data_IF_277958607039
#
_entry.id   IF_277958607039
#
_cell.length_a   1.000
_cell.length_b   1.000
_cell.length_c   1.000
_cell.angle_alpha   90.00
_cell.angle_beta   90.00
_cell.angle_gamma   90.00
#
_symmetry.space_group_name_H-M   'P 1'
#
loop_
_entity.id
_entity.type
_entity.pdbx_description
1 polymer ?
#
# COMPACT_ATOMS: atom_id res chain seq x y z
N UNK A 1 15.76 27.98 7.40
CA UNK A 1 15.37 27.37 5.92
C UNK A 1 15.76 25.66 5.85
N UNK A 2 14.65 25.26 5.84
CA UNK A 2 14.23 23.45 5.53
C UNK A 2 14.98 23.62 3.79
N UNK A 3 15.00 21.76 4.01
CA UNK A 3 15.41 21.62 2.35
C UNK A 3 14.35 21.82 1.67
N UNK A 4 14.06 21.66 -0.05
CA UNK A 4 13.06 21.12 -0.52
C UNK A 4 12.19 20.70 -0.31
N UNK A 5 12.66 19.31 0.24
CA UNK A 5 11.95 18.01 1.07
C UNK A 5 11.09 18.69 2.18
N UNK A 6 11.36 19.31 3.34
CA UNK A 6 11.36 19.86 4.35
C UNK A 6 9.96 20.71 4.07
N UNK A 7 10.20 21.55 2.96
CA UNK A 7 9.10 22.71 2.36
C UNK A 7 8.01 21.95 1.94
N UNK A 8 8.30 20.96 1.24
CA UNK A 8 6.95 19.91 0.81
C UNK A 8 6.08 19.47 1.92
N UNK A 9 6.90 18.74 2.56
CA UNK A 9 6.59 17.69 3.61
C UNK A 9 5.61 18.95 4.56
N UNK A 10 6.00 20.25 5.09
CA UNK A 10 5.47 21.09 5.41
C UNK A 10 4.32 21.93 5.03
N UNK A 11 4.47 22.26 3.53
CA UNK A 11 3.50 22.23 2.95
C UNK A 11 2.29 21.64 2.89
N UNK A 12 2.46 19.71 2.69
CA UNK A 12 1.23 18.92 3.11
C UNK A 12 0.75 18.58 3.89
N UNK A 13 1.23 18.87 5.38
CA UNK A 13 1.21 18.78 6.73
C UNK A 13 0.08 20.30 7.25
N UNK A 14 0.40 21.35 6.47
CA UNK A 14 -0.16 22.73 6.56
C UNK A 14 -1.64 23.11 6.05
N UNK A 15 -1.73 21.94 4.17
CA UNK A 15 -2.90 22.84 3.66
C UNK A 15 -3.74 21.52 3.56
N UNK A 16 -3.17 19.88 3.22
CA UNK A 16 -3.97 18.92 3.32
C UNK A 16 -4.25 17.93 4.58
N UNK A 17 -3.52 17.57 5.02
CA UNK A 17 -4.15 16.99 6.83
C UNK A 17 -5.21 17.45 7.39
N UNK A 18 -4.92 18.95 7.28
CA UNK A 18 -6.53 19.62 8.30
C UNK A 18 -7.74 19.29 7.68
N UNK A 19 -8.06 18.64 6.79
CA UNK A 19 -9.21 18.46 5.54
C UNK A 19 -9.40 17.28 5.53
N UNK A 20 -8.17 16.23 5.69
CA UNK A 20 -8.10 14.82 5.25
C UNK A 20 -8.94 13.73 6.47
N UNK A 21 -9.70 13.50 5.58
CA UNK A 21 -10.17 12.22 6.81
C UNK A 21 -9.59 10.92 6.05
N UNK A 22 -9.01 10.51 5.27
CA UNK A 22 -8.43 9.15 5.52
C UNK A 22 -6.92 9.80 4.11
N UNK A 23 -6.07 8.95 4.46
CA UNK A 23 -4.65 9.16 3.55
C UNK A 23 -4.20 7.77 2.90
N UNK A 24 -3.95 7.78 1.70
CA UNK A 24 -3.55 6.93 0.94
C UNK A 24 -2.12 7.02 0.33
N UNK A 25 -0.95 6.75 0.65
CA UNK A 25 0.25 6.72 -0.34
C UNK A 25 0.44 5.59 -0.65
N UNK A 26 1.16 5.90 -2.18
CA UNK A 26 1.10 4.88 -3.74
C UNK A 26 2.59 5.29 -3.75
N UNK A 27 3.04 3.35 -3.28
CA UNK A 27 4.35 3.35 -3.50
C UNK A 27 4.61 2.29 -4.47
N UNK A 28 6.29 2.36 -5.12
CA UNK A 28 6.48 1.30 -6.06
C UNK A 28 8.05 0.85 -5.63
N UNK A 29 8.78 -0.36 -6.02
CA UNK A 29 10.05 -0.61 -5.69
C UNK A 29 10.86 0.54 -6.32
N UNK A 30 12.13 0.58 -5.78
CA UNK A 30 13.24 1.44 -6.42
C UNK A 30 13.24 0.22 -7.93
N UNK A 31 14.92 1.06 -8.12
CA UNK A 31 15.04 1.11 -9.42
C UNK A 31 15.86 -0.27 -9.31
N UNK A 32 16.02 -0.87 -8.62
CA UNK A 32 16.93 -2.51 -8.40
C UNK A 32 15.82 -3.05 -6.96
N UNK A 33 14.90 -2.81 -7.06
CA UNK A 33 13.57 -3.53 -6.22
C UNK A 33 12.58 -3.90 -6.30
N UNK A 34 11.99 -5.05 -6.84
CA UNK A 34 10.33 -5.54 -6.63
C UNK A 34 9.88 -5.89 -5.60
N UNK A 35 8.66 -5.60 -5.13
CA UNK A 35 7.94 -5.08 -3.89
C UNK A 35 6.78 -6.33 -4.46
N UNK A 36 6.54 -7.17 -3.22
CA UNK A 36 5.25 -8.19 -3.32
C UNK A 36 3.85 -7.53 -3.04
N UNK A 37 3.03 -7.27 -3.35
CA UNK A 37 1.91 -6.15 -3.39
C UNK A 37 1.66 -6.55 -1.37
N UNK A 38 1.31 -5.26 -1.04
CA UNK A 38 0.89 -5.33 0.13
C UNK A 38 0.38 -3.64 0.44
N UNK A 39 -0.28 -4.20 2.07
CA UNK A 39 -0.65 -2.64 2.58
C UNK A 39 0.39 -2.40 3.60
N UNK A 40 0.93 -1.40 4.56
CA UNK A 40 1.55 -1.09 5.29
C UNK A 40 0.04 -0.20 5.89
N UNK A 41 0.05 -0.57 7.36
CA UNK A 41 -1.70 0.10 8.31
C UNK A 41 -0.51 0.65 9.50
N UNK A 42 -0.55 1.81 10.36
CA UNK A 42 0.15 2.16 11.29
C UNK A 42 -0.28 1.46 12.27
N UNK A 43 0.55 1.02 13.39
CA UNK A 43 0.01 0.42 14.76
C UNK A 43 0.75 1.26 15.90
N UNK A 44 1.23 2.82 15.44
CA UNK A 44 2.16 3.40 16.85
C UNK A 44 1.34 4.66 17.01
N UNK A 45 0.23 4.38 16.30
CA UNK A 45 -0.94 6.22 16.53
C UNK A 45 -1.99 6.18 17.01
N UNK A 46 -2.18 5.61 18.12
CA UNK A 46 -3.29 5.39 18.78
C UNK A 46 -4.45 4.32 18.09
N UNK A 47 -4.78 3.80 19.19
CA UNK A 47 -5.84 2.53 18.92
C UNK A 47 -7.12 2.80 17.99
N UNK A 48 -7.62 3.96 17.62
CA UNK A 48 -8.47 4.29 16.34
C UNK A 48 -8.08 4.85 15.85
N UNK A 49 -6.90 5.18 15.35
CA UNK A 49 -6.39 4.92 13.99
C UNK A 49 -5.61 3.56 13.76
N UNK A 50 -5.38 2.69 14.22
CA UNK A 50 -5.01 1.52 13.99
C UNK A 50 -5.96 0.55 13.32
N UNK A 51 -7.11 0.80 14.21
CA UNK A 51 -8.64 0.29 14.02
C UNK A 51 -9.32 1.14 12.66
N UNK A 52 -9.10 1.94 12.63
CA UNK A 52 -9.76 1.88 11.28
C UNK A 52 -8.83 1.91 9.84
N UNK A 53 -7.33 2.13 9.95
CA UNK A 53 -6.28 1.96 8.62
C UNK A 53 -6.28 0.13 8.46
N UNK A 54 -6.26 -0.46 9.90
CA UNK A 54 -6.25 -2.04 9.89
C UNK A 54 -7.82 -2.53 9.10
N UNK A 55 -9.28 -2.14 9.21
CA UNK A 55 -10.08 -2.22 8.85
C UNK A 55 -10.23 -1.71 7.56
N UNK A 56 -9.53 -0.46 6.63
CA UNK A 56 -9.16 -0.11 5.54
C UNK A 56 -8.50 -1.12 5.09
N UNK A 57 -7.28 -1.45 5.13
CA UNK A 57 -6.46 -3.11 4.87
C UNK A 57 -7.09 -4.03 4.55
N UNK A 58 -7.87 -3.99 5.53
CA UNK A 58 -8.77 -5.76 5.18
C UNK A 58 -9.95 -5.58 3.94
N UNK A 59 -10.11 -4.72 3.55
CA UNK A 59 -11.16 -4.33 2.59
C UNK A 59 -10.28 -4.19 1.21
N UNK A 60 -9.45 -4.30 1.02
CA UNK A 60 -8.32 -3.77 -0.20
C UNK A 60 -7.93 -5.75 -0.68
N UNK A 61 -7.90 -5.92 -2.29
CA UNK A 61 -7.48 -7.30 -2.38
C UNK A 61 -6.80 -7.38 -2.50
N UNK A 62 -5.64 -7.55 -1.56
CA UNK A 62 -4.37 -7.46 -0.95
C UNK A 62 -3.70 -8.71 -0.41
N UNK A 63 -2.93 -9.93 -0.75
CA UNK A 63 -3.03 -10.88 0.05
C UNK A 63 -2.24 -10.31 1.12
N UNK A 64 -1.38 -9.62 1.31
CA UNK A 64 -0.50 -9.36 2.47
C UNK A 64 -1.07 -7.65 3.13
N UNK A 65 -1.14 -8.03 4.63
CA UNK A 65 -1.28 -6.32 5.41
C UNK A 65 -0.11 -6.41 6.26
N UNK A 66 0.90 -5.42 6.75
CA UNK A 66 1.52 -5.49 7.26
C UNK A 66 1.76 -4.35 8.44
N UNK A 67 1.61 -4.21 9.67
CA UNK A 67 1.46 -3.55 10.89
C UNK A 67 2.79 -2.98 10.72
N UNK A 68 2.92 -1.42 10.50
CA UNK A 68 3.79 -0.60 10.54
C UNK A 68 4.42 0.44 12.26
N UNK A 69 5.36 0.24 12.43
CA UNK A 69 5.46 0.89 14.04
C UNK A 69 6.41 2.31 13.43
N UNK A 70 6.40 2.96 12.16
CA UNK A 70 6.87 3.77 11.48
C UNK A 70 6.17 5.50 11.99
N UNK A 71 6.96 6.28 11.55
CA UNK A 71 6.55 7.79 12.54
C UNK A 71 6.46 9.02 11.65
N UNK A 72 7.32 8.53 10.73
CA UNK A 72 8.18 9.96 10.16
C UNK A 72 7.66 9.75 8.30
N UNK A 73 7.03 9.05 7.97
CA UNK A 73 6.66 8.86 6.81
C UNK A 73 5.46 9.56 5.44
N UNK A 74 4.69 9.81 5.27
CA UNK A 74 3.86 10.46 4.86
C UNK A 74 2.68 9.94 5.52
N UNK A 75 2.37 8.92 5.08
CA UNK A 75 0.95 8.12 5.59
C UNK A 75 1.20 7.63 7.27
N UNK A 76 2.66 8.09 7.86
CA UNK A 76 2.71 7.49 9.49
C UNK A 76 2.97 8.67 9.62
N UNK A 77 3.20 9.92 9.17
CA UNK A 77 2.64 11.16 9.62
C UNK A 77 1.33 11.76 9.80
N UNK A 78 0.81 11.93 8.95
CA UNK A 78 -0.73 11.85 8.89
C UNK A 78 -1.31 10.82 9.82
N UNK A 79 -0.64 9.76 10.30
CA UNK A 79 -1.68 9.08 11.68
C UNK A 79 -1.13 9.22 12.58
N UNK A 80 -0.22 10.09 12.79
CA UNK A 80 0.70 10.59 13.99
C UNK A 80 0.04 12.18 14.16
N UNK A 81 -1.18 12.39 13.18
CA UNK A 81 -2.15 13.48 13.54
C UNK A 81 -3.08 12.71 13.79
N UNK A 82 -3.72 11.71 13.77
CA UNK A 82 -4.66 11.19 14.20
C UNK A 82 -5.97 10.92 12.52
N UNK A 83 -5.19 10.45 11.86
CA UNK A 83 -6.17 10.43 10.04
C UNK A 83 -5.20 9.09 10.22
N UNK A 84 -6.60 8.50 9.74
CA UNK A 84 -6.08 7.01 9.18
C UNK A 84 -5.61 6.86 8.19
N UNK A 85 -4.16 6.06 8.07
CA UNK A 85 -3.65 6.10 6.42
C UNK A 85 -3.32 4.96 6.61
N UNK A 86 -3.01 4.50 4.95
CA UNK A 86 -2.22 3.42 4.18
C UNK A 86 -1.26 3.91 3.77
N UNK A 87 -0.46 2.90 3.41
CA UNK A 87 0.64 3.11 2.13
C UNK A 87 0.58 1.44 1.17
N UNK A 88 0.15 1.89 -0.03
CA UNK A 88 0.49 0.92 -0.90
C UNK A 88 1.39 0.17 -1.13
N UNK A 89 1.88 -0.57 -1.28
CA UNK A 89 3.11 -1.04 -2.21
C UNK A 89 3.18 -2.36 -3.30
N UNK A 90 3.62 -1.99 -4.72
CA UNK A 90 3.54 -3.12 -5.42
C UNK A 90 4.21 -2.68 -6.95
N UNK A 91 5.08 -3.43 -7.68
CA UNK A 91 5.80 -3.40 -8.55
C UNK A 91 6.97 -3.07 -8.15
N UNK A 92 7.88 -2.30 -9.36
CA UNK A 92 9.54 -2.02 -8.71
C UNK A 92 9.88 -1.87 -9.93
N UNK A 93 11.58 -2.13 -9.76
CA UNK A 93 12.65 -1.94 -10.80
C UNK A 93 12.38 -0.41 -11.84
N UNK A 94 11.72 0.50 -10.96
CA UNK A 94 11.56 2.03 -11.50
C UNK A 94 10.68 1.44 -13.15
N UNK A 95 9.86 1.18 -13.38
CA UNK A 95 8.93 0.62 -14.00
C UNK A 95 7.63 0.43 -13.84
N UNK A 96 6.24 1.01 -14.50
CA UNK A 96 4.89 0.85 -14.62
C UNK A 96 4.42 0.21 -15.79
N UNK A 97 3.13 -0.76 -15.18
CA UNK A 97 2.69 -1.39 -16.47
C UNK A 97 0.90 -1.21 -16.13
N UNK A 98 0.19 -1.09 -17.00
CA UNK A 98 -1.06 -0.92 -17.16
C UNK A 98 -1.49 -2.07 -15.95
N UNK A 99 -0.88 -3.27 -16.32
CA UNK A 99 -1.64 -3.73 -14.96
C UNK A 99 -1.25 -3.55 -13.17
N UNK A 100 -0.10 -2.70 -13.26
CA UNK A 100 -0.08 -2.28 -12.15
C UNK A 100 -0.81 -1.18 -12.05
N UNK A 101 -1.14 -0.27 -12.01
CA UNK A 101 -2.07 0.96 -12.95
C UNK A 101 -3.40 0.72 -11.89
N UNK A 102 -3.70 -0.41 -13.02
CA UNK A 102 -5.30 -1.47 -12.98
C UNK A 102 -5.46 -1.63 -11.78
N UNK A 103 -4.69 -2.32 -11.09
CA UNK A 103 -4.39 -2.74 -10.15
C UNK A 103 -4.62 -2.08 -8.65
N UNK A 104 -3.69 -0.81 -8.57
CA UNK A 104 -4.11 -0.01 -7.91
C UNK A 104 -5.72 0.91 -8.04
N UNK A 105 -5.95 0.95 -9.26
CA UNK A 105 -7.53 1.85 -9.41
C UNK A 105 -8.28 0.88 -8.58
N UNK A 106 -8.51 -0.70 -8.80
CA UNK A 106 -9.34 -1.25 -8.17
C UNK A 106 -8.86 -1.14 -6.66
N UNK A 107 -7.80 -1.37 -6.01
CA UNK A 107 -7.44 -0.80 -4.63
C UNK A 107 -8.26 0.43 -4.22
N UNK A 108 -8.08 1.61 -4.86
CA UNK A 108 -8.75 2.90 -4.51
C UNK A 108 -10.32 2.63 -4.74
N UNK A 109 -10.72 1.71 -5.51
CA UNK A 109 -12.30 1.71 -5.47
C UNK A 109 -12.96 1.47 -4.42
N UNK A 110 -12.14 -0.07 -4.06
CA UNK A 110 -12.19 -0.63 -3.13
C UNK A 110 -12.14 0.09 -1.75
N UNK A 111 -11.16 0.99 -1.42
CA UNK A 111 -10.71 1.84 -0.48
C UNK A 111 -12.06 2.95 -0.17
N UNK A 112 -12.29 3.49 -1.52
CA UNK A 112 -13.45 4.36 -1.51
C UNK A 112 -15.05 4.05 -1.32
N UNK A 113 -14.88 2.74 -1.45
CA UNK A 113 -16.35 1.70 -1.36
C UNK A 113 -16.38 1.69 0.21
N UNK A 114 -15.07 1.36 0.50
CA UNK A 114 -15.19 0.98 2.45
C UNK A 114 -15.01 2.21 2.81
N UNK A 115 -14.89 3.48 2.37
CA UNK A 115 -15.26 4.55 3.09
C UNK A 115 -16.77 5.09 2.93
N UNK A 116 -17.47 4.59 2.51
CA UNK A 116 -18.72 4.92 1.86
C UNK A 116 -19.25 6.00 1.17
N UNK A 117 -17.82 6.25 0.23
CA UNK A 117 -17.68 7.24 -0.68
C UNK A 117 -18.68 6.98 -1.76
N UNK A 118 -18.14 5.37 -2.09
CA UNK A 118 -19.26 5.39 -3.50
C UNK A 118 -20.07 4.02 -3.18
N UNK A 119 -20.83 4.10 -4.11
CA UNK A 119 -21.31 2.29 -3.82
C UNK A 119 -20.62 1.30 -4.44
N UNK A 120 -21.00 0.20 -3.48
CA UNK A 120 -20.37 -1.39 -4.03
C UNK A 120 -20.73 -1.67 -5.38
N UNK A 121 -21.56 -1.17 -5.99
CA UNK A 121 -21.89 -1.82 -7.62
C UNK A 121 -20.87 -1.52 -8.60
N UNK A 122 -19.99 -0.23 -7.90
CA UNK A 122 -18.82 0.13 -8.96
C UNK A 122 -18.04 -1.35 -8.87
N UNK A 123 -17.94 -1.72 -7.96
CA UNK A 123 -16.53 -2.68 -8.00
C UNK A 123 -16.61 -3.32 -8.92
N UNK A 124 -18.45 -4.21 -9.10
CA UNK A 124 -18.07 -5.00 -10.26
C UNK A 124 -18.08 -4.58 -11.76
N UNK A 125 -18.37 -3.39 -11.88
CA UNK A 125 -18.13 -2.39 -13.20
C UNK A 125 -16.47 -2.08 -13.57
N UNK A 126 -16.12 -2.01 -12.64
CA UNK A 126 -14.57 -1.99 -12.23
C UNK A 126 -13.78 -3.09 -12.86
N UNK A 127 -13.69 -4.22 -12.01
CA UNK A 127 -13.12 -5.84 -12.10
C UNK A 127 -13.78 -6.19 -13.31
N UNK A 128 -15.22 -5.97 -14.22
CA UNK A 128 -15.25 -6.26 -15.28
C UNK A 128 -14.58 -5.84 -16.27
N UNK A 129 -14.01 -4.57 -16.25
CA UNK A 129 -13.07 -4.00 -17.03
C UNK A 129 -11.80 -4.36 -17.50
N UNK A 130 -11.27 -5.01 -16.27
CA UNK A 130 -9.63 -5.60 -16.37
C UNK A 130 -9.38 -6.90 -16.95
N UNK A 131 -11.15 -7.44 -16.80
CA UNK A 131 -10.40 -9.14 -17.41
C UNK A 131 -10.42 -9.28 -18.77
N UNK A 132 -10.50 -8.45 -19.42
CA UNK A 132 -10.56 -8.56 -20.94
C UNK A 132 -9.28 -8.72 -21.44
N UNK A 133 -7.95 -7.94 -20.98
CA UNK A 133 -6.63 -7.70 -21.05
C UNK A 133 -5.38 -9.05 -20.38
N UNK A 134 -5.80 -9.94 -19.93
CA UNK A 134 -4.72 -10.45 -18.50
C UNK A 134 -4.77 -11.71 -19.44
N UNK A 135 -4.79 -12.42 -20.22
CA UNK A 135 -4.72 -13.94 -20.42
C UNK A 135 -3.53 -14.22 -20.39
N UNK A 136 -2.12 -13.47 -19.91
CA UNK A 136 -0.91 -13.88 -19.38
C UNK A 136 -0.06 -13.71 -18.16
N UNK A 137 -0.42 -14.39 -17.16
CA UNK A 137 0.23 -14.06 -16.09
C UNK A 137 -0.26 -15.08 -15.07
N UNK A 138 0.82 -16.35 -14.23
CA UNK A 138 0.13 -17.36 -13.60
C UNK A 138 0.70 -16.58 -12.18
N UNK A 139 0.64 -15.71 -11.97
CA UNK A 139 0.42 -15.49 -10.11
C UNK A 139 -0.31 -14.88 -9.55
N UNK A 140 -1.22 -14.73 -9.82
CA UNK A 140 -2.44 -14.34 -8.72
C UNK A 140 -3.22 -15.81 -8.09
N UNK A 141 -2.93 -16.49 -6.75
CA UNK A 141 -3.47 -17.25 -5.90
C UNK A 141 -4.69 -16.74 -5.99
N UNK A 142 -5.60 -16.97 -6.87
CA UNK A 142 -7.14 -16.67 -6.30
C UNK A 142 -7.92 -17.90 -6.21
N UNK A 143 -7.75 -17.96 -5.01
CA UNK A 143 -8.75 -18.95 -4.15
C UNK A 143 -9.90 -19.46 -5.31
N UNK A 144 -10.62 -20.47 -5.66
CA UNK A 144 -11.59 -20.86 -6.17
C UNK A 144 -13.20 -20.10 -6.22
N UNK A 145 -13.02 -19.36 -4.58
CA UNK A 145 -14.04 -18.64 -4.37
C UNK A 145 -14.46 -17.18 -4.82
N UNK A 146 -13.11 -16.89 -5.47
CA UNK A 146 -12.67 -15.34 -5.90
C UNK A 146 -12.54 -14.73 -4.28
N UNK A 147 -12.32 -15.10 -3.18
CA UNK A 147 -11.64 -14.58 -2.28
C UNK A 147 -10.10 -14.60 -1.73
N UNK A 148 -9.32 -13.36 -1.70
CA UNK A 148 -7.86 -13.51 -1.91
C UNK A 148 -7.97 -13.95 -0.25
N UNK A 149 -7.14 -15.03 -0.07
CA UNK A 149 -6.13 -15.53 1.25
C UNK A 149 -5.43 -14.10 2.36
N UNK A 150 -5.94 -13.30 3.03
CA UNK A 150 -5.15 -12.23 3.46
C UNK A 150 -4.41 -13.15 4.25
N UNK A 151 -2.97 -12.39 4.92
CA UNK A 151 -2.44 -12.39 5.75
C UNK A 151 -2.00 -11.31 6.27
N UNK A 152 -1.74 -10.85 7.75
CA UNK A 152 -1.41 -10.12 8.44
C UNK A 152 0.03 -10.15 9.11
N UNK A 153 0.84 -9.57 8.85
CA UNK A 153 2.19 -9.75 9.29
C UNK A 153 2.17 -7.95 10.17
N UNK A 154 2.93 -8.63 11.77
CA UNK A 154 2.68 -7.54 12.84
C UNK A 154 4.18 -7.40 13.05
N UNK A 155 4.77 -8.16 12.59
CA UNK A 155 6.49 -8.69 13.32
C UNK A 155 7.27 -8.61 11.72
N UNK A 156 8.10 -7.09 11.82
CA UNK A 156 9.15 -7.44 10.53
C UNK A 156 10.46 -7.18 10.95
N UNK A 157 11.30 -8.22 10.37
CA UNK A 157 12.58 -7.89 10.40
C UNK A 157 13.15 -6.98 9.39
N UNK A 158 14.09 -6.47 9.91
CA UNK A 158 14.95 -5.22 8.52
C UNK A 158 16.69 -6.11 8.48
N UNK A 159 16.75 -6.65 7.42
CA UNK A 159 18.61 -7.34 7.44
C UNK A 159 19.00 -5.24 6.63
N UNK A 160 20.00 -5.51 7.41
CA UNK A 160 20.47 -3.46 7.27
C UNK A 160 22.05 -4.37 6.64
N UNK A 161 22.50 -3.50 5.32
CA UNK A 161 23.81 -3.96 5.06
C UNK A 161 25.09 -3.83 6.24
N UNK A 162 25.81 -4.63 6.06
CA UNK A 162 26.67 -4.19 6.89
C UNK A 162 28.54 -3.47 6.97
N UNK A 163 27.74 -2.41 6.03
CA UNK A 163 28.58 -1.51 5.29
C UNK A 163 28.10 -1.34 4.10
N UNK A 164 28.88 0.03 3.33
CA UNK A 164 28.31 1.09 2.70
C UNK A 164 28.84 -0.42 1.14
N UNK A 165 27.76 -0.23 -0.01
CA UNK A 165 28.05 -1.24 -1.36
C UNK A 165 27.05 -0.52 -2.21
N UNK A 166 26.60 -1.85 -2.98
CA UNK A 166 25.81 -1.81 -3.87
C UNK A 166 25.10 -3.13 -3.62
N UNK A 167 23.55 -2.94 -3.24
CA UNK A 167 22.65 -4.15 -3.35
C UNK A 167 22.10 -4.56 -4.54
N UNK A 168 22.10 -5.71 -4.45
CA UNK A 168 21.72 -6.62 -5.72
C UNK A 168 20.62 -7.94 -5.16
N UNK A 169 19.72 -8.19 -4.98
CA UNK A 169 19.15 -9.35 -4.42
C UNK A 169 19.24 -10.55 -5.53
N UNK A 170 19.87 -11.28 -4.61
CA UNK A 170 20.09 -12.68 -5.37
C UNK A 170 19.07 -13.78 -5.54
N UNK A 171 17.95 -13.46 -4.89
CA UNK A 171 16.66 -14.44 -5.19
C UNK A 171 15.22 -13.30 -5.58
N UNK A 172 14.28 -13.78 -5.99
CA UNK A 172 13.26 -12.85 -6.64
C UNK A 172 12.48 -13.40 -5.22
N UNK A 173 11.60 -11.91 -5.24
CA UNK A 173 11.27 -11.63 -3.96
C UNK A 173 9.63 -12.73 -4.06
N UNK A 174 9.34 -12.64 -2.68
CA UNK A 174 8.95 -13.69 -1.95
C UNK A 174 8.76 -14.98 -2.41
N UNK A 175 10.28 -15.30 -2.55
CA UNK A 175 10.80 -16.83 -1.96
C UNK A 175 11.08 -16.92 -0.94
N UNK A 176 10.76 -18.23 -0.82
CA UNK A 176 11.27 -18.62 0.35
C UNK A 176 13.03 -19.06 0.49
N UNK A 177 13.72 -18.72 1.85
CA UNK A 177 15.15 -18.78 1.74
C UNK A 177 15.39 -20.83 2.33
#
# INVERSE_FOLDING_TARGET
MGSRSAKIAAAVETYLYPDADFLVDLHSGDIHEMVVPFAFFPVAAGETVEKKAAAAARALSLSWRVASTAKNGLYSWAAQKGIPALLLERGGLGRWTEREVDAYRINLYELLVHLDILPESILESVKGMNLKDSESSPESEVLPSGKIEQREIRIMRYLEAPGNGFWYPAIREGSCL
#
